data_IF_336302386104
#
_entry.id   IF_336302386104
#
_cell.length_a   1.000
_cell.length_b   1.000
_cell.length_c   1.000
_cell.angle_alpha   90.00
_cell.angle_beta   90.00
_cell.angle_gamma   90.00
#
_symmetry.space_group_name_H-M   'P 1'
#
loop_
_entity.id
_entity.type
_entity.pdbx_description
1 polymer ?
#
# COMPACT_ATOMS: atom_id res chain seq x y z
N UNK A 1 -2.10 8.15 28.77
CA UNK A 1 -1.89 8.14 27.44
C UNK A 1 -3.19 9.19 26.84
N UNK A 2 -2.45 9.69 25.61
CA UNK A 2 -3.47 11.13 25.30
C UNK A 2 -4.44 10.23 24.72
N UNK A 3 -5.82 10.57 24.47
CA UNK A 3 -7.35 10.59 23.84
C UNK A 3 -6.94 10.77 22.04
N UNK A 4 -7.31 9.78 21.18
CA UNK A 4 -7.06 9.37 20.35
C UNK A 4 -8.34 9.75 19.36
N UNK A 5 -8.91 11.02 18.81
CA UNK A 5 -10.56 10.46 18.07
C UNK A 5 -10.65 10.70 16.27
N UNK A 6 -8.40 10.54 15.86
CA UNK A 6 -8.70 11.39 14.04
C UNK A 6 -7.37 10.69 13.88
N UNK A 7 -7.53 10.46 12.37
CA UNK A 7 -6.10 10.34 11.75
C UNK A 7 -6.23 11.28 10.57
N UNK A 8 -4.72 11.64 10.25
CA UNK A 8 -4.57 13.00 9.10
C UNK A 8 -3.72 12.52 7.74
N UNK A 9 -4.28 12.17 7.42
CA UNK A 9 -3.14 11.94 6.13
C UNK A 9 -2.54 12.95 5.44
N UNK A 10 -1.23 12.62 5.39
CA UNK A 10 -0.25 13.41 4.81
C UNK A 10 0.74 13.41 3.48
N UNK A 11 1.20 13.93 2.73
CA UNK A 11 2.51 13.89 1.66
C UNK A 11 3.54 14.70 2.24
N UNK A 12 4.40 14.25 2.13
CA UNK A 12 5.86 14.78 1.94
C UNK A 12 6.37 16.36 0.99
N UNK A 13 5.77 15.85 -0.28
CA UNK A 13 5.61 16.64 -0.97
C UNK A 13 6.88 16.55 -1.99
N UNK A 14 7.54 15.16 -1.96
CA UNK A 14 8.76 14.88 -2.35
C UNK A 14 8.76 14.29 -3.98
N UNK A 15 9.38 14.49 -4.21
CA UNK A 15 10.01 13.62 -6.08
C UNK A 15 9.88 12.27 -5.49
N UNK A 16 8.78 11.47 -6.71
CA UNK A 16 8.47 9.78 -6.35
C UNK A 16 10.07 8.80 -6.09
N UNK A 17 11.52 9.58 -7.00
CA UNK A 17 12.63 8.89 -6.51
C UNK A 17 13.74 9.51 -5.53
N UNK A 18 12.71 10.49 -4.82
CA UNK A 18 13.83 11.47 -3.75
C UNK A 18 14.51 10.03 -2.73
N UNK A 19 15.59 10.16 -2.77
CA UNK A 19 16.53 9.46 -1.94
C UNK A 19 15.71 7.82 -2.14
N UNK A 20 15.72 7.54 -3.48
CA UNK A 20 15.33 5.86 -3.91
C UNK A 20 16.74 4.81 -3.41
N UNK A 21 16.66 4.09 -3.03
CA UNK A 21 17.81 3.32 -2.12
C UNK A 21 18.23 3.45 -0.94
N UNK A 22 17.16 4.75 -0.38
CA UNK A 22 17.93 4.96 0.95
C UNK A 22 16.62 4.02 2.21
N UNK A 23 17.01 4.05 3.17
CA UNK A 23 16.13 3.02 4.00
C UNK A 23 15.03 4.40 4.55
N UNK A 24 13.71 4.05 4.60
CA UNK A 24 12.61 4.64 5.29
C UNK A 24 13.53 5.59 6.88
N UNK A 25 13.85 4.75 7.63
CA UNK A 25 14.28 5.39 9.03
C UNK A 25 15.35 6.80 8.48
N UNK A 26 16.08 6.25 7.49
CA UNK A 26 17.40 7.82 6.98
C UNK A 26 16.34 8.93 6.39
N UNK A 27 15.04 8.30 5.78
CA UNK A 27 14.32 9.45 5.20
C UNK A 27 13.31 10.23 6.10
N UNK A 28 13.37 9.58 6.84
CA UNK A 28 12.19 10.38 8.76
C UNK A 28 13.02 11.09 9.10
N UNK A 29 14.62 10.55 9.31
CA UNK A 29 15.43 10.86 10.11
C UNK A 29 15.90 12.74 9.17
N UNK A 30 16.10 13.04 8.11
CA UNK A 30 16.06 13.77 7.07
C UNK A 30 15.10 14.54 7.34
N UNK A 31 13.83 14.07 7.30
CA UNK A 31 12.08 14.63 7.32
C UNK A 31 12.60 15.67 8.78
N UNK A 32 13.09 14.74 9.95
CA UNK A 32 13.01 15.73 11.19
C UNK A 32 14.23 16.73 11.55
N UNK A 33 15.17 16.37 10.25
CA UNK A 33 16.57 17.78 10.18
C UNK A 33 15.19 18.83 9.22
N UNK A 34 14.88 18.76 8.49
CA UNK A 34 13.86 19.77 7.91
C UNK A 34 13.03 20.63 8.82
N UNK A 35 12.27 19.77 9.51
CA UNK A 35 11.75 20.42 11.02
C UNK A 35 12.07 21.11 11.92
N UNK A 36 13.21 20.52 12.31
CA UNK A 36 14.43 21.02 13.51
C UNK A 36 14.67 22.73 12.51
N UNK A 37 14.78 22.72 11.36
CA UNK A 37 15.56 23.53 10.55
C UNK A 37 14.86 24.79 10.08
N UNK A 38 13.65 24.35 10.46
CA UNK A 38 11.87 25.80 10.93
C UNK A 38 11.95 26.03 12.13
N UNK A 39 12.77 25.50 13.37
CA UNK A 39 12.66 25.82 14.69
C UNK A 39 11.92 25.13 14.89
N UNK A 40 11.11 23.76 14.79
CA UNK A 40 10.35 22.89 15.15
C UNK A 40 10.91 22.15 16.56
N UNK A 41 10.31 21.79 17.46
CA UNK A 41 11.02 20.88 18.58
C UNK A 41 11.41 18.88 18.05
N UNK A 42 10.52 19.08 16.83
CA UNK A 42 10.69 17.55 16.74
C UNK A 42 9.94 17.09 15.41
N UNK A 43 9.74 16.43 14.56
CA UNK A 43 9.50 15.75 13.15
C UNK A 43 7.89 15.82 13.98
N UNK A 44 7.06 16.56 12.26
CA UNK A 44 5.86 17.15 12.62
C UNK A 44 4.80 15.70 12.86
N UNK A 45 4.72 14.55 12.51
CA UNK A 45 4.37 13.04 11.70
C UNK A 45 4.48 12.15 12.94
N UNK A 46 3.93 11.39 13.10
CA UNK A 46 3.60 10.46 13.87
C UNK A 46 4.28 9.11 13.23
N UNK A 47 4.12 9.04 12.03
CA UNK A 47 4.26 7.45 11.02
C UNK A 47 4.50 8.16 9.74
N UNK A 48 5.43 7.14 9.07
CA UNK A 48 5.71 7.72 7.76
C UNK A 48 5.53 6.26 6.78
N UNK A 49 4.82 6.32 5.79
CA UNK A 49 4.90 5.48 4.83
C UNK A 49 5.83 5.47 3.77
N UNK A 50 6.48 4.36 3.25
CA UNK A 50 7.39 4.73 2.51
C UNK A 50 7.19 3.68 1.06
N UNK A 51 7.73 4.52 -0.23
CA UNK A 51 6.99 3.76 -1.53
C UNK A 51 7.42 2.32 -1.36
N UNK A 52 7.74 1.45 -0.79
CA UNK A 52 7.46 0.09 -1.17
C UNK A 52 6.83 -0.68 0.34
N UNK A 53 6.12 0.46 1.13
CA UNK A 53 5.07 0.50 1.89
C UNK A 53 6.03 0.04 3.39
N UNK A 54 7.51 0.36 3.57
CA UNK A 54 7.55 0.13 4.88
C UNK A 54 7.11 1.38 5.64
N UNK A 55 6.99 1.28 6.77
CA UNK A 55 6.40 1.94 8.00
C UNK A 55 7.19 2.44 8.86
N UNK A 56 7.48 3.72 8.83
CA UNK A 56 8.31 4.21 9.72
C UNK A 56 7.96 5.28 10.93
N UNK A 57 8.28 4.93 12.35
CA UNK A 57 7.95 5.68 13.23
C UNK A 57 8.34 6.78 13.35
N UNK A 58 8.09 8.12 13.49
CA UNK A 58 8.50 9.51 13.21
C UNK A 58 8.19 10.03 14.97
N UNK A 59 7.59 10.81 14.91
CA UNK A 59 7.13 11.50 16.67
C UNK A 59 6.34 10.37 17.81
N UNK A 60 6.99 9.89 18.47
CA UNK A 60 6.22 9.51 19.40
C UNK A 60 4.56 9.62 19.27
N UNK A 61 3.49 8.23 19.29
CA UNK A 61 2.16 8.46 19.82
C UNK A 61 1.75 8.68 20.75
N UNK A 62 2.40 9.29 21.86
CA UNK A 62 2.10 9.52 23.09
C UNK A 62 2.16 11.25 22.62
N UNK A 63 2.71 11.71 21.81
CA UNK A 63 3.21 13.14 21.88
C UNK A 63 2.32 13.63 20.80
N UNK A 64 1.57 14.85 20.92
CA UNK A 64 0.87 15.53 19.74
C UNK A 64 1.69 16.09 18.48
N UNK A 65 1.22 15.21 17.30
CA UNK A 65 2.00 15.85 16.17
C UNK A 65 1.86 17.17 16.13
N UNK A 66 2.73 17.66 15.39
CA UNK A 66 2.71 19.06 14.53
C UNK A 66 2.78 19.17 12.95
N UNK A 67 1.35 18.77 12.21
CA UNK A 67 0.99 18.75 11.01
C UNK A 67 0.03 19.48 10.42
N UNK A 68 -1.09 19.80 11.55
CA UNK A 68 -2.32 20.39 11.14
C UNK A 68 -2.53 20.91 12.10
N UNK A 69 -2.15 22.27 11.93
CA UNK A 69 -2.41 23.55 12.44
C UNK A 69 -3.84 23.73 12.72
N UNK A 70 -4.38 23.36 14.66
CA UNK A 70 -5.52 23.90 14.79
C UNK A 70 -6.33 22.02 14.84
N UNK A 71 -5.76 21.07 15.00
CA UNK A 71 -6.16 19.94 14.49
C UNK A 71 -5.30 19.09 15.40
N UNK A 72 -4.20 18.98 15.53
CA UNK A 72 -3.14 18.57 16.02
C UNK A 72 -3.67 17.92 17.28
N UNK A 73 -4.53 18.37 18.21
CA UNK A 73 -5.06 17.29 19.44
C UNK A 73 -5.71 16.45 19.19
N UNK A 74 -5.79 15.10 19.66
CA UNK A 74 -6.31 13.99 19.57
C UNK A 74 -6.70 13.21 18.51
N UNK A 75 -5.53 13.75 17.42
CA UNK A 75 -4.89 12.94 16.82
C UNK A 75 -3.33 12.56 16.42
N UNK A 76 -3.67 11.33 14.99
CA UNK A 76 -2.60 10.65 14.60
C UNK A 76 -1.92 11.49 13.24
N UNK A 77 -0.73 11.69 12.83
CA UNK A 77 -0.70 12.59 11.87
C UNK A 77 0.87 11.17 11.08
N UNK A 78 0.07 10.47 9.57
CA UNK A 78 0.68 9.63 8.81
C UNK A 78 0.91 10.31 7.44
N UNK A 79 2.46 10.34 7.53
CA UNK A 79 2.81 11.30 6.08
C UNK A 79 3.50 10.25 4.84
N UNK A 80 2.90 9.96 3.55
CA UNK A 80 3.50 9.20 2.52
C UNK A 80 4.47 9.77 1.88
N UNK A 81 5.95 9.18 1.81
CA UNK A 81 6.66 9.37 0.77
C UNK A 81 6.00 9.94 -0.75
N UNK A 82 6.01 11.03 -1.29
CA UNK A 82 5.86 11.45 -2.51
C UNK A 82 5.12 12.75 -2.28
N UNK A 83 3.97 12.77 -3.47
CA UNK A 83 3.25 14.22 -3.62
C UNK A 83 3.46 15.04 -4.53
N UNK A 84 4.86 15.02 -4.68
CA UNK A 84 5.65 16.56 -5.12
C UNK A 84 4.08 16.57 -6.71
N UNK A 85 4.34 18.25 -6.51
CA UNK A 85 3.15 18.77 -7.80
C UNK A 85 1.93 18.48 -7.84
N UNK A 86 1.62 17.42 -6.45
CA UNK A 86 0.08 16.85 -7.09
C UNK A 86 -1.13 17.76 -6.35
N UNK A 87 -2.53 17.66 -6.41
CA UNK A 87 -3.23 18.09 -6.35
C UNK A 87 -4.09 17.01 -5.46
N UNK A 88 -5.29 17.67 -4.54
CA UNK A 88 -6.07 17.52 -3.92
C UNK A 88 -7.35 16.38 -4.63
N UNK A 89 -7.69 16.82 -5.79
CA UNK A 89 -8.58 15.79 -6.67
C UNK A 89 -7.84 14.91 -7.53
N UNK A 90 -6.40 14.64 -7.26
CA UNK A 90 -5.40 13.48 -8.25
C UNK A 90 -5.93 12.06 -7.40
N UNK A 91 -5.89 10.76 -8.09
CA UNK A 91 -5.59 9.68 -7.63
C UNK A 91 -4.97 9.17 -6.98
N UNK A 92 -5.08 8.68 -5.58
CA UNK A 92 -3.65 7.76 -4.98
C UNK A 92 -3.27 7.38 -5.77
N UNK A 93 -3.16 6.63 -6.91
CA UNK A 93 -2.44 5.86 -8.28
C UNK A 93 -1.28 6.66 -8.50
N UNK A 94 -1.96 7.85 -8.43
CA UNK A 94 -1.09 9.15 -9.64
C UNK A 94 0.35 9.31 -8.94
N UNK A 95 -0.10 9.34 -7.53
CA UNK A 95 1.37 9.76 -6.72
C UNK A 95 2.19 8.61 -6.03
N UNK A 96 1.05 7.38 -5.65
CA UNK A 96 1.56 6.48 -4.39
C UNK A 96 1.23 4.88 -5.18
N UNK A 97 2.38 4.37 -4.51
CA UNK A 97 2.42 2.57 -4.98
C UNK A 97 1.27 2.01 -4.10
N UNK A 98 0.80 0.98 -5.21
CA UNK A 98 0.03 -0.16 -4.56
C UNK A 98 -0.11 -0.33 -3.16
N UNK A 99 2.15 -0.47 -2.64
CA UNK A 99 2.42 -0.99 -1.26
C UNK A 99 2.12 0.16 -0.40
N UNK A 100 2.24 1.66 -0.93
CA UNK A 100 2.00 2.49 0.28
C UNK A 100 0.69 1.95 0.48
N UNK A 101 -0.75 1.78 -0.34
CA UNK A 101 -1.94 1.45 -0.03
C UNK A 101 -2.03 0.63 0.84
N UNK A 102 -1.26 -0.38 0.49
CA UNK A 102 -1.88 -1.68 1.52
C UNK A 102 -1.20 -1.18 2.74
N UNK A 103 -0.01 -0.43 2.44
CA UNK A 103 0.81 -0.36 4.26
C UNK A 103 -0.42 0.41 5.53
N UNK A 104 -0.48 1.84 4.23
CA UNK A 104 -1.59 3.18 4.81
C UNK A 104 -3.08 2.51 5.43
N UNK A 105 -3.56 1.12 5.00
CA UNK A 105 -4.55 0.64 5.30
C UNK A 105 -4.30 -0.43 6.59
N UNK A 106 -3.74 -0.92 6.19
CA UNK A 106 -3.07 -1.58 7.33
C UNK A 106 -2.74 -1.06 8.69
N UNK A 107 -1.86 -0.08 8.25
CA UNK A 107 -1.69 0.70 9.44
C UNK A 107 -2.80 1.67 10.21
N UNK A 108 -3.71 2.24 9.73
CA UNK A 108 -5.34 2.67 9.74
C UNK A 108 -6.17 1.60 10.66
N UNK A 109 -6.09 0.41 10.51
CA UNK A 109 -6.93 -0.67 10.66
C UNK A 109 -6.28 -1.09 12.73
N UNK A 110 -5.12 -1.12 12.08
CA UNK A 110 -4.11 -1.17 13.45
C UNK A 110 -4.21 -0.19 14.35
N UNK A 111 -4.08 1.09 14.11
CA UNK A 111 -4.20 1.97 14.97
C UNK A 111 -5.80 2.15 15.20
N UNK A 112 -6.98 1.99 14.45
CA UNK A 112 -8.24 2.03 15.34
C UNK A 112 -8.22 0.22 16.01
N UNK A 113 -7.41 -0.28 16.10
CA UNK A 113 -7.87 -1.47 16.72
C UNK A 113 -7.42 -1.29 18.71
N UNK A 114 -5.75 -0.79 18.06
CA UNK A 114 -5.47 -0.09 19.25
C UNK A 114 -6.06 0.77 20.42
N UNK A 115 -6.50 1.78 18.96
CA UNK A 115 -7.42 3.09 19.58
C UNK A 115 -8.71 3.38 19.04
N UNK A 116 -9.90 2.83 19.92
CA UNK A 116 -11.24 2.28 18.91
C UNK A 116 -11.95 3.67 19.16
N UNK A 117 -11.63 4.70 19.65
CA UNK A 117 -11.73 6.35 19.76
C UNK A 117 -11.80 6.76 18.58
N UNK A 118 -11.12 6.33 17.76
CA UNK A 118 -10.85 6.91 16.17
C UNK A 118 -11.79 6.40 15.25
N UNK A 119 -12.30 7.12 15.12
CA UNK A 119 -13.96 7.29 14.56
C UNK A 119 -13.64 7.87 13.10
N UNK A 120 -12.52 9.23 12.93
CA UNK A 120 -12.34 9.85 11.74
C UNK A 120 -10.98 9.73 10.67
N UNK A 121 -10.67 9.68 9.65
CA UNK A 121 -9.41 9.31 9.00
C UNK A 121 -9.98 10.37 7.88
N UNK A 122 -8.87 11.39 7.49
CA UNK A 122 -9.16 12.60 6.34
C UNK A 122 -7.78 13.00 5.88
N UNK A 123 -7.75 13.34 4.83
CA UNK A 123 -6.68 14.60 4.36
C UNK A 123 -6.12 15.91 5.23
N UNK A 124 -5.19 16.43 5.15
CA UNK A 124 -4.74 17.64 5.60
C UNK A 124 -5.61 18.60 4.31
N UNK A 125 -6.00 17.83 3.36
CA UNK A 125 -6.58 19.39 2.80
C UNK A 125 -8.09 19.76 3.18
N UNK A 126 -8.80 18.73 3.99
CA UNK A 126 -10.13 18.76 4.54
C UNK A 126 -10.15 19.50 5.48
N UNK A 127 -8.52 19.89 6.33
CA UNK A 127 -8.88 21.22 7.27
C UNK A 127 -7.72 22.37 7.13
N UNK A 128 -7.46 22.46 5.66
CA UNK A 128 -6.62 23.27 5.26
C UNK A 128 -6.59 23.52 4.10
N UNK A 129 -6.15 25.09 3.60
CA UNK A 129 -6.27 25.41 2.36
C UNK A 129 -4.98 25.02 1.19
N UNK A 130 -4.51 23.78 1.66
CA UNK A 130 -3.46 22.38 1.10
C UNK A 130 -3.99 21.61 0.31
N UNK A 131 -3.07 21.38 -1.27
CA UNK A 131 -3.08 19.92 -1.64
C UNK A 131 -3.00 18.81 -1.02
N UNK A 132 -2.14 19.19 -0.07
CA UNK A 132 -1.96 17.54 0.78
C UNK A 132 -2.99 17.00 1.51
N UNK A 133 -3.22 15.63 1.05
CA UNK A 133 -2.28 14.66 0.58
C UNK A 133 -1.86 14.05 -0.69
N UNK A 134 -2.62 14.79 -1.40
CA UNK A 134 -2.97 15.32 -3.16
C UNK A 134 -3.95 13.96 -3.43
N UNK A 135 -5.07 13.93 -2.48
CA UNK A 135 -5.92 12.73 -2.96
C UNK A 135 -6.97 13.31 -1.79
N UNK A 136 -8.18 12.71 -2.51
CA UNK A 136 -9.53 13.13 -1.41
C UNK A 136 -9.40 11.33 -0.87
N UNK A 137 -9.48 11.54 0.65
CA UNK A 137 -9.11 10.75 1.82
C UNK A 137 -10.44 10.00 2.08
N UNK A 138 -11.49 10.54 1.85
CA UNK A 138 -12.64 9.96 2.72
C UNK A 138 -12.98 9.25 1.06
N UNK A 139 -13.25 9.78 -0.20
CA UNK A 139 -13.76 8.72 -1.19
C UNK A 139 -12.68 7.80 -1.37
N UNK A 140 -11.34 7.71 -1.19
CA UNK A 140 -10.02 6.69 -1.15
C UNK A 140 -10.76 5.32 0.13
N UNK A 141 -10.93 6.25 1.68
CA UNK A 141 -10.97 4.72 2.01
C UNK A 141 -12.06 4.20 2.18
N UNK A 142 -13.55 4.33 1.54
CA UNK A 142 -14.57 3.97 0.95
C UNK A 142 -14.34 3.28 -0.58
N UNK A 143 -13.19 3.59 -0.95
CA UNK A 143 -13.20 2.57 -2.37
C UNK A 143 -12.80 1.17 -1.16
N UNK A 144 -13.05 -0.30 -1.39
CA UNK A 144 -12.65 -1.28 -1.44
C UNK A 144 -11.56 -1.35 -2.18
N UNK A 145 -10.45 -1.93 -1.13
CA UNK A 145 -9.01 -2.22 -2.04
C UNK A 145 -9.57 -2.90 -3.62
N UNK A 146 -8.69 -2.63 -4.59
CA UNK A 146 -9.65 -2.79 -6.14
C UNK A 146 -9.76 -4.12 -6.04
N UNK A 147 -11.02 -4.58 -6.60
CA UNK A 147 -10.73 -6.12 -6.84
C UNK A 147 -10.33 -6.12 -8.06
N UNK A 148 -9.39 -6.32 -8.22
CA UNK A 148 -9.06 -6.86 -9.21
C UNK A 148 -9.80 -8.50 -9.40
N UNK A 149 -10.55 -8.10 -9.99
CA UNK A 149 -11.65 -8.88 -10.83
C UNK A 149 -9.85 -9.85 -11.67
N UNK A 150 -10.14 -11.12 -11.48
CA UNK A 150 -9.43 -12.04 -12.02
C UNK A 150 -9.90 -11.78 -13.56
N UNK A 151 -9.28 -11.42 -14.58
CA UNK A 151 -9.31 -11.61 -15.87
C UNK A 151 -10.29 -12.74 -16.22
N UNK A 152 -11.26 -12.69 -16.51
CA UNK A 152 -12.69 -14.06 -16.63
C UNK A 152 -11.79 -14.56 -17.78
N UNK A 153 -10.55 -15.59 -17.86
CA UNK A 153 -9.95 -16.29 -18.59
C UNK A 153 -11.49 -16.50 -20.32
N UNK A 154 -11.38 -15.87 -20.97
CA UNK A 154 -12.31 -16.32 -21.69
C UNK A 154 -11.97 -17.56 -22.32
N UNK A 155 -12.71 -18.73 -21.93
CA UNK A 155 -12.74 -20.38 -22.39
C UNK A 155 -13.24 -20.04 -23.63
N UNK A 156 -12.47 -20.15 -24.66
CA UNK A 156 -12.28 -20.41 -25.49
C UNK A 156 -13.13 -21.97 -25.90
N UNK A 157 -14.64 -21.63 -26.57
CA UNK A 157 -15.39 -22.69 -26.28
C UNK A 157 -14.72 -23.20 -27.95
N UNK A 158 -13.95 -24.23 -27.78
CA UNK A 158 -13.67 -25.11 -29.12
C UNK A 158 -15.18 -25.61 -29.07
N UNK A 159 -15.14 -25.49 -30.50
CA UNK A 159 -16.65 -26.41 -31.04
C UNK A 159 -16.13 -27.59 -31.56
N UNK A 160 -16.80 -28.61 -30.57
CA UNK A 160 -16.41 -30.15 -31.11
C UNK A 160 -16.69 -30.19 -32.72
N UNK A 161 -16.05 -30.23 -33.28
CA UNK A 161 -16.74 -31.23 -34.61
C UNK A 161 -16.53 -32.63 -34.58
N UNK A 162 -18.23 -33.07 -34.18
CA UNK A 162 -18.33 -34.70 -34.32
C UNK A 162 -17.85 -35.01 -35.97
N UNK A 163 -17.20 -35.68 -35.64
CA UNK A 163 -17.08 -36.94 -37.33
C UNK A 163 -16.89 -38.04 -36.47
N UNK A 164 -18.34 -38.78 -36.89
CA UNK A 164 -18.37 -40.42 -37.01
C UNK A 164 -17.47 -40.74 -38.13
N UNK A 165 -16.34 -41.84 -37.91
CA UNK A 165 -16.77 -42.84 -38.80
C UNK A 165 -15.75 -44.21 -37.73
N UNK A 166 -16.69 -44.92 -38.14
CA UNK A 166 -16.42 -46.53 -37.76
C UNK A 166 -15.48 -47.00 -38.74
N UNK A 167 -14.30 -48.27 -38.23
CA UNK A 167 -14.15 -49.29 -38.52
C UNK A 167 -12.99 -49.83 -37.97
N UNK A 168 -13.03 -50.79 -37.27
CA UNK A 168 -12.59 -51.97 -37.61
C UNK A 168 -11.27 -52.48 -37.12
N UNK A 169 -11.18 -53.79 -35.96
CA UNK A 169 -10.05 -54.61 -35.72
C UNK A 169 -9.07 -55.05 -36.39
N UNK A 170 -8.19 -55.01 -35.79
CA UNK A 170 -7.20 -56.07 -36.32
C UNK A 170 -6.44 -56.40 -34.87
N UNK A 171 -6.50 -57.92 -33.67
CA UNK A 171 -5.41 -58.48 -32.68
C UNK A 171 -4.29 -58.59 -33.57
N UNK A 172 -2.98 -59.01 -32.83
CA UNK A 172 -2.19 -59.61 -32.76
C UNK A 172 -1.12 -59.47 -31.45
N UNK A 173 -0.88 -60.28 -30.81
CA UNK A 173 -0.08 -61.23 -30.03
C UNK A 173 1.47 -60.14 -29.44
N UNK A 174 1.09 -60.31 -27.98
CA UNK A 174 3.22 -60.77 -27.69
C UNK A 174 3.99 -61.61 -28.34
N UNK A 175 5.67 -61.81 -27.52
CA UNK A 175 6.03 -61.34 -26.32
C UNK A 175 7.25 -60.79 -25.87
N UNK A 176 7.07 -60.64 -24.75
CA UNK A 176 7.89 -60.68 -23.65
C UNK A 176 9.91 -60.57 -24.01
N UNK A 177 10.77 -60.25 -23.60
CA UNK A 177 11.68 -60.60 -23.51
C UNK A 177 12.88 -59.78 -22.36
N UNK A 178 13.06 -60.49 -20.86
CA UNK A 178 13.73 -59.96 -19.72
C UNK A 178 15.37 -59.72 -20.41
N UNK A 179 15.87 -58.92 -19.79
CA UNK A 179 17.36 -59.12 -19.24
C UNK A 179 18.10 -57.93 -18.53
N UNK A 180 18.06 -57.79 -17.39
CA UNK A 180 18.83 -57.89 -16.38
C UNK A 180 20.65 -57.65 -16.56
N UNK A 181 20.99 -56.89 -15.38
CA UNK A 181 22.55 -56.85 -14.99
C UNK A 181 23.31 -55.71 -14.83
N UNK A 182 23.80 -55.26 -14.02
CA UNK A 182 25.19 -54.97 -13.39
C UNK A 182 25.45 -53.21 -13.63
N UNK A 183 25.84 -52.20 -12.55
CA UNK A 183 26.72 -52.86 -11.50
C UNK A 183 27.86 -52.16 -11.59
N UNK A 184 27.89 -51.65 -10.06
CA UNK A 184 29.17 -50.82 -9.69
C UNK A 184 29.97 -49.91 -10.83
N UNK A 185 29.98 -48.72 -10.37
CA UNK A 185 30.83 -47.65 -9.38
C UNK A 185 30.61 -46.95 -8.92
#
# INVERSE_FOLDING_TARGET
MRHLDSIYIHCTATRAEWWSGRRSSEKAAECKRWHLDRGWSDVGYNYFVDRDGTITEGRPIEKTPAAQKGHNTGSVAISLWGGHGGHQDDKFEEHFTPEQDRALRKLIAQLRMEYPSINRVRGHNEVSAKQCPCFQVTPWMNSVEGEKKPARKRVSQTKTVRSSTVAKLATLASPATIATVGGLE
#
